data_IF_488590583920
#
_entry.id   IF_488590583920
#
_cell.length_a   1.000
_cell.length_b   1.000
_cell.length_c   1.000
_cell.angle_alpha   90.00
_cell.angle_beta   90.00
_cell.angle_gamma   90.00
#
_symmetry.space_group_name_H-M   'P 1'
#
loop_
_entity.id
_entity.type
_entity.pdbx_description
1 polymer ?
#
# COMPACT_ATOMS: atom_id res chain seq x y z
N UNK A 1 -21.04 18.37 -0.44
CA UNK A 1 -20.20 16.33 -0.15
C UNK A 1 -19.96 17.23 1.08
N UNK A 2 -19.93 16.22 1.82
CA UNK A 2 -19.44 15.88 3.35
C UNK A 2 -18.55 14.77 3.28
N UNK A 3 -16.92 15.16 3.33
CA UNK A 3 -16.16 14.22 3.63
C UNK A 3 -16.27 13.82 5.06
N UNK A 4 -16.72 12.21 5.52
CA UNK A 4 -16.17 12.02 6.47
C UNK A 4 -14.64 11.21 6.65
N UNK A 5 -13.70 11.55 6.85
CA UNK A 5 -12.52 10.76 7.65
C UNK A 5 -12.53 9.71 8.22
N UNK A 6 -12.30 8.44 7.80
CA UNK A 6 -12.31 7.08 8.61
C UNK A 6 -10.17 7.21 9.42
N UNK A 7 -10.18 8.67 10.31
CA UNK A 7 -8.64 8.09 11.02
C UNK A 7 -8.53 7.70 11.48
N UNK A 8 -7.25 7.25 12.10
CA UNK A 8 -6.82 6.55 13.36
C UNK A 8 -7.18 7.74 14.45
N UNK A 9 -8.09 6.60 15.63
CA UNK A 9 -8.87 7.33 16.95
C UNK A 9 -8.39 8.23 17.26
N UNK A 10 -6.70 8.80 17.00
CA UNK A 10 -5.82 9.41 17.51
C UNK A 10 -5.59 10.26 16.88
N UNK A 11 -5.47 10.62 15.18
CA UNK A 11 -4.58 11.61 14.67
C UNK A 11 -5.96 12.50 14.27
N UNK A 12 -5.31 13.61 14.28
CA UNK A 12 -6.54 14.64 13.11
C UNK A 12 -6.90 14.20 11.58
N UNK A 13 -8.18 14.72 11.07
CA UNK A 13 -7.96 13.95 9.79
C UNK A 13 -7.28 14.95 8.88
N UNK A 14 -6.32 15.00 8.06
CA UNK A 14 -5.45 15.68 7.62
C UNK A 14 -6.16 15.97 6.26
N UNK A 15 -6.02 17.37 5.91
CA UNK A 15 -6.52 17.36 4.47
C UNK A 15 -5.49 17.49 3.91
N UNK A 16 -5.48 16.75 2.58
CA UNK A 16 -4.02 17.04 2.15
C UNK A 16 -4.25 16.06 1.06
N UNK A 17 -3.19 15.72 -0.01
CA UNK A 17 -3.39 14.17 -1.21
C UNK A 17 -2.35 14.17 -0.91
N UNK A 18 -2.17 12.96 -1.54
CA UNK A 18 -1.28 11.53 -1.12
C UNK A 18 -0.76 10.87 -2.58
N UNK A 19 0.37 10.64 -2.88
CA UNK A 19 0.61 10.13 -3.87
C UNK A 19 1.29 8.56 -3.79
N UNK A 20 0.58 7.40 -4.54
CA UNK A 20 0.89 6.17 -5.46
C UNK A 20 1.38 6.33 -5.89
N UNK A 21 3.13 5.64 -6.58
CA UNK A 21 4.07 5.11 -7.08
C UNK A 21 4.07 3.60 -7.69
N UNK A 22 3.76 3.43 -8.81
CA UNK A 22 4.43 2.03 -9.38
C UNK A 22 6.12 2.67 -10.38
N UNK A 23 6.99 2.05 -9.72
CA UNK A 23 8.02 1.95 -10.54
C UNK A 23 9.17 0.52 -10.45
N UNK A 24 9.40 0.51 -11.44
CA UNK A 24 10.54 -0.74 -11.97
C UNK A 24 11.53 -0.67 -10.92
N UNK A 25 11.78 -1.60 -10.22
CA UNK A 25 12.54 -1.96 -9.59
C UNK A 25 14.05 -2.19 -9.59
N UNK A 26 14.64 -2.29 -10.96
CA UNK A 26 15.76 -2.44 -11.44
C UNK A 26 15.99 -1.23 -12.04
N UNK A 27 15.33 -0.24 -12.57
CA UNK A 27 16.01 1.02 -13.44
C UNK A 27 15.31 2.27 -12.40
N UNK A 28 14.63 2.00 -11.15
CA UNK A 28 13.68 2.96 -10.57
C UNK A 28 12.79 3.43 -10.87
N UNK A 29 13.06 3.84 -12.06
CA UNK A 29 11.89 4.62 -13.33
C UNK A 29 10.19 4.33 -12.36
N UNK A 30 9.63 5.51 -12.90
CA UNK A 30 8.04 5.84 -11.92
C UNK A 30 7.70 5.34 -13.63
N UNK A 31 6.76 4.38 -13.25
CA UNK A 31 5.87 3.62 -14.33
C UNK A 31 4.46 4.17 -14.73
N UNK A 32 3.59 4.07 -13.38
CA UNK A 32 2.44 4.78 -13.14
C UNK A 32 2.37 5.43 -11.42
N UNK A 33 1.18 6.68 -12.01
CA UNK A 33 1.13 7.52 -10.43
C UNK A 33 -0.43 7.48 -10.61
N UNK A 34 -1.01 7.30 -9.04
CA UNK A 34 -2.17 7.81 -8.88
C UNK A 34 -1.98 9.14 -7.66
N UNK A 35 -2.62 9.62 -7.84
CA UNK A 35 -2.50 11.00 -6.85
C UNK A 35 -4.47 11.22 -5.94
N UNK A 36 -4.55 10.68 -4.69
CA UNK A 36 -6.14 10.45 -3.87
C UNK A 36 -5.62 11.43 -3.13
N UNK A 37 -6.79 11.99 -2.52
CA UNK A 37 -6.99 12.76 -1.48
C UNK A 37 -6.62 11.94 -0.10
N UNK A 38 -5.62 12.57 0.83
CA UNK A 38 -5.26 11.66 1.92
C UNK A 38 -5.91 10.92 3.41
N UNK A 39 -7.27 10.77 2.57
CA UNK A 39 -7.89 10.23 3.57
C UNK A 39 -8.09 8.73 2.92
N UNK A 40 -8.19 8.63 1.89
CA UNK A 40 -7.95 7.10 1.05
C UNK A 40 -6.86 5.78 1.53
N UNK A 41 -7.36 5.39 1.94
CA UNK A 41 -6.63 3.95 2.06
C UNK A 41 -5.51 3.06 0.81
N UNK A 42 -4.55 3.34 1.06
CA UNK A 42 -3.54 2.67 -0.06
C UNK A 42 -3.56 1.72 -0.37
N UNK A 43 -4.28 0.64 -0.01
CA UNK A 43 -5.11 -0.46 0.00
C UNK A 43 -6.43 -0.68 -1.44
N UNK A 44 -6.88 0.39 -1.02
CA UNK A 44 -7.80 0.70 -2.17
C UNK A 44 -7.12 2.17 -3.54
N UNK A 45 -6.51 2.87 -3.28
CA UNK A 45 -5.91 2.99 -4.01
C UNK A 45 -4.55 2.55 -4.96
N UNK A 46 -4.08 1.97 -4.47
CA UNK A 46 -3.02 1.06 -4.97
C UNK A 46 -3.31 0.65 -6.48
N UNK A 47 -4.23 0.14 -6.87
CA UNK A 47 -4.70 -0.76 -8.02
C UNK A 47 -4.36 0.19 -9.33
N UNK A 48 -4.31 1.75 -9.03
CA UNK A 48 -4.53 2.86 -9.89
C UNK A 48 -2.72 3.16 -9.79
N UNK A 49 -2.50 2.91 -9.24
CA UNK A 49 -0.16 2.99 -9.46
C UNK A 49 0.30 1.68 -10.00
N UNK A 50 -0.78 0.84 -10.82
CA UNK A 50 -0.19 -0.73 -10.93
C UNK A 50 0.03 -0.26 -12.41
N UNK A 51 1.19 -0.27 -13.35
CA UNK A 51 1.41 -0.36 -14.79
C UNK A 51 0.51 -1.42 -15.13
N UNK A 52 0.51 -1.62 -16.60
CA UNK A 52 -0.04 -2.76 -17.35
C UNK A 52 0.85 -4.37 -17.40
N UNK A 53 1.59 -4.51 -17.20
CA UNK A 53 2.55 -5.57 -17.05
C UNK A 53 3.69 -5.81 -15.97
N UNK A 54 2.92 -5.55 -14.73
CA UNK A 54 3.63 -5.45 -13.44
C UNK A 54 4.68 -6.12 -12.79
N UNK A 55 4.76 -7.52 -13.80
CA UNK A 55 5.70 -8.64 -13.19
C UNK A 55 5.50 -9.01 -11.71
N UNK A 56 6.60 -8.94 -11.33
CA UNK A 56 6.02 -8.79 -9.54
C UNK A 56 6.17 -7.85 -8.79
N UNK A 57 5.10 -7.74 -7.97
CA UNK A 57 4.71 -6.10 -7.10
C UNK A 57 5.12 -6.15 -5.81
N UNK A 58 5.92 -5.82 -4.96
CA UNK A 58 6.60 -5.56 -3.72
C UNK A 58 5.54 -4.27 -3.33
N UNK A 59 5.22 -4.06 -2.27
CA UNK A 59 4.43 -3.10 -1.53
C UNK A 59 4.27 -3.47 0.15
N UNK A 60 4.22 -2.23 0.98
CA UNK A 60 4.32 -2.48 1.92
C UNK A 60 3.07 -3.54 2.45
N UNK A 61 2.42 -3.38 3.51
CA UNK A 61 1.71 -4.10 4.55
C UNK A 61 0.36 -3.24 4.54
N UNK A 62 0.14 -1.65 4.23
CA UNK A 62 -0.51 -1.72 3.77
C UNK A 62 -1.89 -1.80 2.49
N UNK A 63 -1.19 -2.53 2.03
CA UNK A 63 -1.77 -3.06 -0.15
C UNK A 63 -1.84 -4.35 0.47
N UNK A 64 -1.51 -5.23 1.16
CA UNK A 64 -1.78 -6.48 1.65
C UNK A 64 -3.38 -6.68 1.41
N UNK A 65 -3.99 -6.51 1.87
CA UNK A 65 -5.53 -6.55 0.89
C UNK A 65 -5.54 -7.17 -0.45
N UNK A 66 -6.75 -7.65 -0.31
CA UNK A 66 -7.42 -8.65 -1.74
C UNK A 66 -7.15 -7.81 -2.52
N UNK A 67 -8.32 -6.61 -2.27
CA UNK A 67 -8.32 -5.81 -3.62
C UNK A 67 -6.85 -5.53 -4.37
N UNK A 68 -5.72 -4.81 -3.71
CA UNK A 68 -4.71 -4.86 -4.48
C UNK A 68 -4.24 -5.86 -5.24
N UNK A 69 -3.97 -7.19 -4.55
CA UNK A 69 -3.42 -7.97 -4.80
C UNK A 69 -4.07 -9.24 -6.01
N UNK A 70 -5.54 -8.77 -5.65
CA UNK A 70 -6.60 -9.24 -6.88
C UNK A 70 -6.45 -8.24 -8.20
N UNK A 71 -6.24 -6.72 -8.52
CA UNK A 71 -5.14 -5.89 -9.66
C UNK A 71 -4.26 -6.79 -9.76
N UNK A 72 -3.24 -6.73 -9.02
CA UNK A 72 -2.02 -6.93 -9.49
C UNK A 72 -1.97 -8.60 -10.35
N UNK A 73 -3.16 -9.30 -9.95
CA UNK A 73 -3.17 -10.70 -11.08
C UNK A 73 -4.38 -10.30 -11.81
N UNK A 74 -4.71 -9.48 -11.75
CA UNK A 74 -5.91 -8.85 -13.19
C UNK A 74 -5.05 -9.04 -13.84
N UNK A 75 -3.98 -7.85 -13.65
CA UNK A 75 -2.56 -7.12 -14.81
C UNK A 75 -1.52 -8.38 -15.05
N UNK A 76 -1.94 -9.31 -14.99
CA UNK A 76 -1.12 -11.13 -14.98
C UNK A 76 0.02 -10.61 -14.37
N UNK A 77 0.50 -9.57 -13.01
CA UNK A 77 1.34 -9.92 -11.90
C UNK A 77 1.47 -11.08 -11.01
N UNK A 78 2.70 -11.11 -10.06
CA UNK A 78 2.33 -11.66 -8.97
C UNK A 78 2.70 -10.89 -7.19
N UNK A 79 1.53 -10.66 -7.10
CA UNK A 79 1.79 -10.05 -5.47
C UNK A 79 2.52 -10.50 -4.84
N UNK A 80 3.58 -9.94 -4.38
CA UNK A 80 4.63 -9.97 -2.96
C UNK A 80 4.56 -9.20 -1.80
N UNK A 81 3.51 -8.67 -1.72
CA UNK A 81 3.34 -8.22 0.10
C UNK A 81 4.09 -8.52 1.07
N UNK A 82 4.71 -7.97 1.63
CA UNK A 82 5.28 -8.68 3.07
C UNK A 82 4.63 -8.65 4.28
N UNK A 83 4.40 -9.84 4.57
CA UNK A 83 3.79 -9.89 5.90
C UNK A 83 4.80 -9.34 7.00
N UNK A 84 4.29 -8.31 8.04
CA UNK A 84 5.38 -8.22 9.12
C UNK A 84 4.63 -9.27 9.53
N UNK A 85 6.09 -9.62 10.18
CA UNK A 85 6.40 -11.14 11.06
C UNK A 85 6.42 -10.50 12.54
N UNK A 86 5.33 -10.68 13.59
CA UNK A 86 5.22 -10.01 14.64
C UNK A 86 6.62 -10.65 15.44
N UNK A 87 7.97 -9.93 15.92
CA UNK A 87 8.60 -10.02 16.47
C UNK A 87 8.12 -10.24 17.90
N UNK A 88 8.22 -12.14 18.38
CA UNK A 88 8.03 -12.07 19.81
C UNK A 88 9.21 -11.73 20.73
N UNK A 89 8.57 -10.52 21.71
CA UNK A 89 9.54 -9.99 22.57
C UNK A 89 10.10 -11.00 23.45
N UNK A 90 10.96 -11.24 23.42
CA UNK A 90 12.00 -11.96 24.07
C UNK A 90 12.32 -11.30 25.60
N UNK A 91 11.17 -11.90 26.45
CA UNK A 91 11.12 -11.64 27.67
C UNK A 91 12.65 -11.71 28.22
N UNK A 92 13.70 -11.31 28.35
CA UNK A 92 14.84 -11.37 29.66
C UNK A 92 14.33 -11.34 30.78
N UNK A 93 13.54 -11.92 31.52
CA UNK A 93 13.84 -11.73 32.56
C UNK A 93 14.85 -13.06 33.38
N UNK A 94 15.54 -12.15 33.87
CA UNK A 94 16.57 -13.13 34.89
C UNK A 94 16.18 -13.13 36.58
N UNK A 95 16.51 -14.40 36.92
CA UNK A 95 15.68 -14.73 38.30
C UNK A 95 16.11 -13.65 39.68
#
# INVERSE_FOLDING_TARGET
MTKRAIGHKDRPAVDGFTTHVGADADTALVEEIAVTPANINDGKAGPDALPDNPGQVFADSSYRGNLFGDAVRAKGGTPCTRRHRHVASRNTGTP
#
